data_IF_301808194974
#
_entry.id   IF_301808194974
#
_cell.length_a   1.000
_cell.length_b   1.000
_cell.length_c   1.000
_cell.angle_alpha   90.00
_cell.angle_beta   90.00
_cell.angle_gamma   90.00
#
_symmetry.space_group_name_H-M   'P 1'
#
loop_
_entity.id
_entity.type
_entity.pdbx_description
1 polymer ?
#
# COMPACT_ATOMS: atom_id res chain seq x y z
N UNK A 1 -7.05 -7.51 -12.14
CA UNK A 1 -5.76 -6.37 -11.32
C UNK A 1 -6.39 -5.51 -11.82
N UNK A 2 -6.65 -4.95 -10.47
CA UNK A 2 -6.78 -2.94 -10.90
C UNK A 2 -5.81 -2.64 -10.17
N UNK A 3 -4.81 -1.62 -10.96
CA UNK A 3 -3.88 -0.79 -10.38
C UNK A 3 -4.36 0.36 -9.59
N UNK A 4 -4.23 0.14 -8.02
CA UNK A 4 -4.95 1.53 -7.12
C UNK A 4 -4.23 2.57 -7.21
N UNK A 5 -2.68 1.86 -6.79
CA UNK A 5 -1.91 2.99 -6.66
C UNK A 5 -0.54 2.47 -7.03
N UNK A 6 0.60 3.18 -7.69
CA UNK A 6 1.80 2.93 -7.63
C UNK A 6 2.81 4.56 -6.98
N UNK A 7 3.69 4.01 -6.64
CA UNK A 7 4.32 5.18 -5.83
C UNK A 7 5.66 4.31 -5.12
N UNK A 8 6.70 6.08 -5.01
CA UNK A 8 7.86 5.28 -4.11
C UNK A 8 7.53 6.16 -2.94
N UNK A 9 7.71 5.35 -1.62
CA UNK A 9 7.76 5.69 -0.04
C UNK A 9 9.41 5.91 0.45
N UNK A 10 9.02 7.14 0.52
CA UNK A 10 10.52 8.43 1.21
C UNK A 10 10.43 7.29 2.69
N UNK A 11 11.50 7.24 3.82
CA UNK A 11 11.60 6.46 4.95
C UNK A 11 11.21 7.37 5.54
N UNK A 12 10.30 6.82 6.63
CA UNK A 12 9.11 7.49 7.27
C UNK A 12 8.01 8.08 6.96
N UNK A 13 7.82 8.28 5.86
CA UNK A 13 6.52 8.68 5.01
C UNK A 13 5.61 7.26 5.10
N UNK A 14 4.59 8.02 4.95
CA UNK A 14 3.15 6.85 4.41
C UNK A 14 2.53 7.20 3.04
N UNK A 15 2.25 6.29 2.56
CA UNK A 15 1.01 6.50 1.45
C UNK A 15 -0.45 6.34 1.79
N UNK A 16 -0.81 6.96 1.06
CA UNK A 16 -2.31 7.01 1.55
C UNK A 16 -3.16 6.24 0.24
N UNK A 17 -3.74 5.34 0.10
CA UNK A 17 -4.76 4.71 -0.78
C UNK A 17 -6.14 4.90 -0.64
N UNK A 18 -6.62 5.90 -1.51
CA UNK A 18 -8.18 5.92 -0.65
C UNK A 18 -8.66 4.63 -0.91
N UNK A 19 -9.83 4.14 -0.45
CA UNK A 19 -10.57 2.88 -0.55
C UNK A 19 -12.17 3.51 -1.33
N UNK A 20 -12.28 2.74 -2.54
CA UNK A 20 -13.56 2.86 -2.64
C UNK A 20 -14.08 1.57 -1.50
N UNK A 21 -15.12 1.74 -0.73
CA UNK A 21 -16.13 1.12 0.27
C UNK A 21 -15.86 -0.38 0.63
N UNK A 22 -15.81 -1.61 -0.18
CA UNK A 22 -16.40 -2.78 0.82
C UNK A 22 -14.47 -3.20 0.37
N UNK A 23 -14.02 -2.63 -0.25
CA UNK A 23 -12.64 -3.32 -0.05
C UNK A 23 -11.78 -3.33 1.25
N UNK A 24 -11.30 -5.40 1.52
CA UNK A 24 -10.28 -5.45 2.80
C UNK A 24 -9.13 -5.11 2.31
N UNK A 25 -8.28 -5.43 3.16
CA UNK A 25 -6.98 -5.55 2.99
C UNK A 25 -6.78 -6.90 2.18
N UNK A 26 -7.60 -7.73 2.89
CA UNK A 26 -6.89 -8.93 2.36
C UNK A 26 -7.55 -8.92 0.61
N UNK A 27 -8.46 -8.41 0.15
CA UNK A 27 -8.47 -8.05 -1.42
C UNK A 27 -7.39 -7.60 -2.18
N UNK A 28 -6.50 -7.10 -1.69
CA UNK A 28 -5.27 -6.18 -1.41
C UNK A 28 -4.30 -7.16 -2.32
N UNK A 29 -3.39 -6.56 -2.93
CA UNK A 29 -2.27 -7.20 -3.71
C UNK A 29 -1.37 -6.68 -3.52
N UNK A 30 -0.09 -6.50 -2.51
CA UNK A 30 0.97 -5.63 -2.19
C UNK A 30 1.96 -6.06 -2.78
N UNK A 31 2.86 -5.08 -3.85
CA UNK A 31 4.02 -5.70 -4.65
C UNK A 31 4.89 -4.60 -3.74
N UNK A 32 5.83 -4.90 -3.47
CA UNK A 32 7.23 -3.83 -2.27
C UNK A 32 8.71 -4.69 -2.66
N UNK A 33 9.19 -3.78 -3.39
CA UNK A 33 10.99 -3.97 -3.14
C UNK A 33 11.79 -4.00 -1.74
N UNK A 34 10.95 -3.72 -0.39
CA UNK A 34 11.76 -3.21 0.54
C UNK A 34 10.44 -3.57 1.94
N UNK A 35 10.76 -3.70 3.10
CA UNK A 35 9.79 -3.72 4.22
C UNK A 35 8.59 -2.39 4.32
N UNK A 36 7.48 -2.88 4.55
CA UNK A 36 6.73 -2.06 4.66
C UNK A 36 5.43 -2.72 5.53
N UNK A 37 4.77 -1.54 6.29
CA UNK A 37 3.33 -1.50 7.14
C UNK A 37 2.50 -1.43 6.38
N UNK A 38 1.12 -2.05 6.49
CA UNK A 38 0.11 -2.15 6.08
C UNK A 38 -1.00 -2.00 6.88
N UNK A 39 -1.72 -0.88 7.19
CA UNK A 39 -2.71 -0.42 7.93
C UNK A 39 -3.90 -0.34 7.31
N UNK A 40 -5.43 -0.72 7.91
CA UNK A 40 -6.23 -0.63 7.32
C UNK A 40 -7.41 0.32 8.09
N UNK A 41 -7.64 1.77 7.14
CA UNK A 41 -8.60 2.90 7.83
C UNK A 41 -10.03 2.53 7.19
N UNK A 42 -11.01 3.48 8.00
CA UNK A 42 -12.18 3.15 7.75
C UNK A 42 -12.54 3.86 6.02
N UNK A 43 -11.68 4.88 5.91
CA UNK A 43 -11.84 5.55 4.65
C UNK A 43 -10.52 5.12 3.17
N UNK A 44 -9.68 4.77 3.86
CA UNK A 44 -8.25 4.56 3.21
C UNK A 44 -7.46 3.03 3.67
N UNK A 45 -6.51 2.70 2.78
CA UNK A 45 -5.45 2.13 3.47
C UNK A 45 -4.51 2.71 3.32
N UNK A 46 -3.54 2.79 4.46
CA UNK A 46 -1.87 3.27 4.54
C UNK A 46 -1.01 1.91 4.64
N UNK A 47 -0.01 2.55 3.30
CA UNK A 47 1.09 1.74 3.21
C UNK A 47 2.28 2.70 4.09
N UNK A 48 3.20 1.99 5.17
CA UNK A 48 4.16 2.62 5.98
C UNK A 48 5.38 2.10 5.06
N UNK A 49 6.41 2.98 4.77
CA UNK A 49 7.97 2.39 4.51
C UNK A 49 8.49 2.52 6.21
N UNK A 50 8.71 1.00 6.40
CA UNK A 50 9.34 0.70 7.72
C UNK A 50 10.88 0.42 7.59
N UNK A 51 11.43 0.06 5.90
CA UNK A 51 13.06 0.12 5.80
C UNK A 51 13.56 1.66 6.74
N UNK A 52 14.75 1.28 7.66
CA UNK A 52 15.62 2.42 7.95
C UNK A 52 16.29 3.17 6.81
N UNK A 53 16.86 2.66 6.24
CA UNK A 53 17.82 2.91 5.03
C UNK A 53 17.25 3.36 3.77
N UNK A 54 16.51 3.48 3.29
CA UNK A 54 16.18 3.55 1.74
C UNK A 54 14.94 3.94 1.83
N UNK A 55 14.15 4.38 0.56
CA UNK A 55 12.96 4.24 -0.29
C UNK A 55 12.84 3.18 -0.80
N UNK A 56 11.13 2.90 -0.61
CA UNK A 56 10.41 1.75 -1.13
C UNK A 56 9.60 2.20 -2.66
N UNK A 57 9.89 1.34 -3.62
CA UNK A 57 8.93 1.07 -4.46
C UNK A 57 7.20 -0.04 -4.21
N UNK A 58 6.35 0.55 -4.05
CA UNK A 58 5.03 -0.19 -3.85
C UNK A 58 4.19 0.06 -5.00
N UNK A 59 3.63 -1.18 -5.52
CA UNK A 59 2.94 -1.02 -6.03
C UNK A 59 1.37 -2.14 -5.35
N UNK A 60 0.26 -1.52 -5.22
CA UNK A 60 -0.88 -1.95 -4.63
C UNK A 60 -2.22 -2.23 -5.91
N UNK A 61 -2.50 -3.23 -5.76
CA UNK A 61 -3.43 -3.83 -6.61
C UNK A 61 -4.46 -4.54 -6.04
N UNK A 62 -5.36 -4.71 -6.52
CA UNK A 62 -6.56 -5.45 -6.01
C UNK A 62 -6.31 -6.95 -6.46
N UNK A 63 -6.35 -7.97 -5.90
CA UNK A 63 -6.80 -9.41 -5.94
C UNK A 63 -8.19 -9.93 -7.07
N UNK A 64 -7.41 -10.51 -8.03
CA UNK A 64 -8.71 -10.90 -8.85
C UNK A 64 -9.07 -12.03 -7.98
N UNK A 65 -10.58 -12.19 -7.73
CA UNK A 65 -11.21 -13.14 -7.18
C UNK A 65 -10.77 -14.87 -8.45
#
# INVERSE_FOLDING_TARGET
MAILKEGGIPIGRMLFIPKDGTLSKNDLEIESNGQYQLMERPDCFVVKNAECCRSIMVTVKTKEA
#
